data_IF_478243975533
#
_entry.id   IF_478243975533
#
_cell.length_a   1.000
_cell.length_b   1.000
_cell.length_c   1.000
_cell.angle_alpha   90.00
_cell.angle_beta   90.00
_cell.angle_gamma   90.00
#
_symmetry.space_group_name_H-M   'P 1'
#
loop_
_entity.id
_entity.type
_entity.pdbx_description
1 polymer ?
#
# COMPACT_ATOMS: atom_id res chain seq x y z
N UNK A 1 17.24 13.86 -13.72
CA UNK A 1 16.99 11.99 -13.90
C UNK A 1 17.74 11.09 -13.60
N UNK A 2 18.99 11.95 -14.38
CA UNK A 2 20.36 10.83 -13.79
C UNK A 2 20.52 10.52 -12.66
N UNK A 3 20.41 11.61 -11.72
CA UNK A 3 20.95 11.15 -10.24
C UNK A 3 19.70 9.95 -9.75
N UNK A 4 18.14 9.93 -10.30
CA UNK A 4 17.54 9.11 -9.97
C UNK A 4 17.98 7.88 -10.67
N UNK A 5 18.18 7.80 -11.92
CA UNK A 5 18.85 6.56 -12.24
C UNK A 5 19.98 6.07 -11.84
N UNK A 6 21.38 6.61 -11.39
CA UNK A 6 22.34 6.41 -10.23
C UNK A 6 21.98 5.76 -8.80
N UNK A 7 20.76 6.57 -8.16
CA UNK A 7 20.36 6.32 -7.55
C UNK A 7 19.58 4.73 -7.57
N UNK A 8 19.39 4.25 -8.62
CA UNK A 8 18.27 2.80 -8.61
C UNK A 8 19.37 2.07 -8.99
N UNK A 9 20.14 2.11 -9.88
CA UNK A 9 21.53 0.98 -10.27
C UNK A 9 21.67 0.61 -8.99
N UNK A 10 21.68 1.58 -8.02
CA UNK A 10 22.43 0.49 -6.33
C UNK A 10 21.20 -0.72 -6.03
N UNK A 11 20.03 -0.33 -6.93
CA UNK A 11 19.17 -1.42 -6.12
C UNK A 11 19.00 -2.75 -7.63
N UNK A 12 19.76 -2.44 -8.28
CA UNK A 12 20.21 -3.27 -9.62
C UNK A 12 19.09 -2.86 -10.71
N UNK A 13 18.01 -1.65 -10.33
CA UNK A 13 17.34 -1.80 -11.31
C UNK A 13 17.69 -0.96 -12.78
N UNK A 14 17.51 -1.20 -13.64
CA UNK A 14 18.30 -0.43 -14.87
C UNK A 14 18.02 0.75 -15.74
N UNK A 15 18.61 1.41 -16.27
CA UNK A 15 18.20 2.71 -16.87
C UNK A 15 16.54 2.78 -17.77
N UNK A 16 16.62 1.62 -18.56
CA UNK A 16 15.48 1.71 -18.96
C UNK A 16 13.62 1.07 -17.94
N UNK A 17 14.24 0.75 -17.13
CA UNK A 17 13.27 0.22 -15.94
C UNK A 17 12.78 1.77 -15.30
N UNK A 18 13.63 2.62 -14.83
CA UNK A 18 13.48 3.63 -14.16
C UNK A 18 12.75 4.22 -15.43
N UNK A 19 13.41 4.27 -16.45
CA UNK A 19 12.95 5.44 -17.58
C UNK A 19 11.39 5.37 -17.89
N UNK A 20 10.91 4.03 -17.85
CA UNK A 20 9.72 3.81 -17.83
C UNK A 20 8.78 3.65 -16.93
N UNK A 21 9.04 3.46 -15.45
CA UNK A 21 8.85 3.90 -14.37
C UNK A 21 8.30 5.27 -14.40
N UNK A 22 9.19 6.57 -14.30
CA UNK A 22 8.83 7.66 -14.88
C UNK A 22 7.82 8.00 -15.87
N UNK A 23 8.04 7.80 -16.94
CA UNK A 23 6.89 7.72 -18.11
C UNK A 23 5.91 7.21 -17.54
N UNK A 24 5.41 6.33 -16.88
CA UNK A 24 4.38 5.55 -16.29
C UNK A 24 3.66 6.69 -15.29
N UNK A 25 4.57 7.11 -14.41
CA UNK A 25 3.90 8.09 -13.27
C UNK A 25 3.76 9.53 -13.78
N UNK A 26 4.26 9.60 -14.75
CA UNK A 26 3.58 10.86 -15.66
C UNK A 26 2.59 10.79 -16.12
N UNK A 27 2.41 9.62 -16.72
CA UNK A 27 0.93 9.67 -17.09
C UNK A 27 0.00 9.53 -16.21
N UNK A 28 0.36 8.77 -15.37
CA UNK A 28 -0.57 8.65 -13.58
C UNK A 28 -1.03 10.19 -13.48
N UNK A 29 -0.30 11.25 -13.98
CA UNK A 29 0.07 12.90 -12.96
C UNK A 29 0.57 12.42 -11.56
N UNK A 30 1.30 11.83 -11.19
CA UNK A 30 2.26 11.94 -9.68
C UNK A 30 3.17 12.69 -9.96
N UNK A 31 3.84 12.84 -11.22
CA UNK A 31 5.18 13.46 -11.46
C UNK A 31 4.39 14.42 -12.38
N UNK A 32 5.28 15.81 -12.57
CA UNK A 32 5.52 16.59 -13.58
C UNK A 32 6.79 16.83 -14.26
N UNK A 33 7.37 16.76 -15.37
CA UNK A 33 8.75 16.74 -16.12
C UNK A 33 9.00 18.81 -16.04
N UNK A 34 9.84 19.15 -15.71
CA UNK A 34 10.31 20.56 -16.34
C UNK A 34 11.37 20.38 -16.98
N UNK A 35 12.13 20.89 -18.11
CA UNK A 35 13.09 21.17 -18.86
C UNK A 35 13.50 22.10 -18.96
N UNK A 36 14.95 22.27 -18.42
CA UNK A 36 15.55 23.15 -18.56
C UNK A 36 17.53 23.00 -19.09
N UNK A 37 16.88 23.99 -20.17
CA UNK A 37 18.11 23.26 -20.94
C UNK A 37 18.25 22.05 -21.73
N UNK A 38 19.21 20.99 -21.45
CA UNK A 38 19.34 19.78 -22.00
C UNK A 38 18.85 18.99 -20.83
N UNK A 39 18.65 19.39 -19.61
CA UNK A 39 18.41 18.59 -18.83
C UNK A 39 16.55 18.64 -17.97
N UNK A 40 16.22 17.56 -18.05
CA UNK A 40 14.60 16.93 -17.50
C UNK A 40 14.69 17.05 -15.92
N UNK A 41 14.13 17.69 -15.12
CA UNK A 41 13.72 17.42 -14.07
C UNK A 41 12.18 16.92 -13.35
N UNK A 42 12.09 16.32 -12.80
CA UNK A 42 10.61 16.29 -12.03
C UNK A 42 10.52 16.20 -11.11
N UNK A 43 9.43 17.15 -10.42
CA UNK A 43 8.50 17.23 -9.11
C UNK A 43 7.20 16.19 -8.67
N UNK A 44 7.07 15.78 -7.60
CA UNK A 44 5.63 15.91 -7.47
C UNK A 44 4.57 16.56 -8.08
N UNK A 45 3.41 16.08 -7.92
CA UNK A 45 2.19 16.87 -8.12
C UNK A 45 1.54 16.82 -7.15
N UNK A 46 0.51 17.76 -6.41
CA UNK A 46 -0.47 17.37 -5.54
C UNK A 46 -0.72 15.59 -5.53
N UNK A 47 -1.48 15.09 -6.31
CA UNK A 47 -1.71 14.00 -6.58
C UNK A 47 -0.49 13.04 -6.21
N UNK A 48 0.68 13.32 -6.39
CA UNK A 48 1.87 12.40 -6.18
C UNK A 48 2.04 12.43 -4.91
N UNK A 49 1.66 13.90 -4.64
CA UNK A 49 2.27 14.22 -3.10
C UNK A 49 1.28 13.41 -1.97
N UNK A 50 -0.03 13.35 -1.66
CA UNK A 50 -0.97 12.87 -1.34
C UNK A 50 -0.85 11.14 -1.50
N UNK A 51 -0.51 10.64 -2.66
CA UNK A 51 -0.22 9.02 -2.55
C UNK A 51 1.34 8.73 -1.76
N UNK A 52 2.21 10.08 -1.61
CA UNK A 52 3.02 9.90 -0.70
C UNK A 52 3.09 9.19 0.66
N UNK A 53 2.16 10.63 1.47
CA UNK A 53 1.78 10.89 2.57
C UNK A 53 0.20 9.64 2.85
N UNK A 54 -0.02 8.93 2.69
CA UNK A 54 -0.87 7.58 2.15
C UNK A 54 -0.04 6.66 2.63
N UNK A 55 0.90 6.65 2.23
CA UNK A 55 2.27 5.25 1.65
C UNK A 55 3.20 5.85 3.27
N UNK A 56 3.42 6.91 3.49
CA UNK A 56 4.28 6.92 4.98
C UNK A 56 3.34 6.78 6.00
N UNK A 57 1.96 7.11 5.60
CA UNK A 57 0.93 6.90 6.80
C UNK A 57 0.74 5.38 7.16
N UNK A 58 0.65 4.79 6.20
CA UNK A 58 0.36 3.22 5.93
C UNK A 58 1.82 2.23 6.57
N UNK A 59 2.95 2.74 6.17
CA UNK A 59 4.53 1.90 6.51
C UNK A 59 4.35 2.85 7.98
N UNK A 60 4.46 3.82 8.40
CA UNK A 60 5.03 4.39 10.00
C UNK A 60 4.05 4.91 11.15
N UNK A 61 3.00 4.92 10.67
CA UNK A 61 1.61 5.18 11.75
C UNK A 61 0.65 3.78 12.13
N UNK A 62 1.49 2.84 12.18
CA UNK A 62 1.31 1.78 13.22
C UNK A 62 0.11 2.38 14.30
N UNK A 63 -1.20 2.90 14.21
CA UNK A 63 -1.90 2.72 15.66
C UNK A 63 -2.77 1.38 15.29
N UNK A 64 -2.55 0.94 16.99
CA UNK A 64 -3.22 0.30 17.63
C UNK A 64 -4.75 0.64 17.56
N UNK A 65 -5.47 0.92 16.55
CA UNK A 65 -6.91 1.02 16.93
C UNK A 65 -7.50 -0.12 17.60
N UNK A 66 -8.32 0.27 19.06
CA UNK A 66 -8.83 -1.02 19.62
C UNK A 66 -10.27 -1.19 19.33
N UNK A 67 -10.52 -2.31 18.70
CA UNK A 67 -11.87 -2.84 17.24
C UNK A 67 -13.01 -2.17 18.58
N UNK A 68 -14.06 -0.79 17.73
CA UNK A 68 -14.89 -0.32 18.21
C UNK A 68 -16.45 -1.46 18.27
N UNK A 69 -16.09 -2.77 17.86
CA UNK A 69 -17.32 -3.67 18.04
C UNK A 69 -17.96 -3.62 16.82
N UNK A 70 -17.43 -3.09 15.41
CA UNK A 70 -18.44 -2.64 14.49
C UNK A 70 -17.99 -3.78 13.34
N UNK A 71 -18.08 -3.80 12.76
CA UNK A 71 -18.02 -4.37 11.18
C UNK A 71 -18.04 -3.34 9.81
N UNK A 72 -17.34 -3.20 9.19
CA UNK A 72 -17.96 -2.58 8.30
C UNK A 72 -18.07 -3.36 7.29
N UNK A 73 -18.97 -3.49 6.18
CA UNK A 73 -19.68 -4.11 5.56
C UNK A 73 -19.66 -3.50 3.84
N UNK A 74 -19.37 -3.26 2.67
CA UNK A 74 -19.34 -3.16 1.90
C UNK A 74 -19.30 -4.48 0.63
N UNK A 75 -20.50 -3.66 -0.06
CA UNK A 75 -21.03 -4.82 -0.97
C UNK A 75 -21.35 -4.23 -2.22
N UNK A 76 -20.98 -4.52 -3.32
CA UNK A 76 -20.69 -3.68 -4.84
C UNK A 76 -21.33 -4.98 -5.96
N UNK A 77 -22.20 -4.05 -6.84
CA UNK A 77 -23.22 -4.60 -7.71
C UNK A 77 -22.61 -3.64 -9.38
N UNK A 78 -20.96 -4.01 -9.60
CA UNK A 78 -20.87 -3.21 -10.83
C UNK A 78 -20.69 -3.92 -12.46
N UNK A 79 -21.39 -3.07 -13.08
CA UNK A 79 -21.52 -4.17 -14.40
C UNK A 79 -20.51 -4.54 -14.89
N UNK A 80 -20.60 -5.57 -15.79
CA UNK A 80 -19.55 -5.90 -16.57
C UNK A 80 -18.86 -5.42 -17.19
N UNK A 81 -19.35 -4.23 -18.53
CA UNK A 81 -19.23 -3.01 -19.27
C UNK A 81 -18.07 -2.00 -18.26
N UNK A 82 -18.21 -1.97 -17.02
CA UNK A 82 -17.30 -1.20 -16.48
C UNK A 82 -16.45 -2.18 -15.52
N UNK A 83 -15.61 -2.95 -16.11
CA UNK A 83 -14.81 -4.39 -15.69
C UNK A 83 -13.93 -3.43 -15.25
N UNK A 84 -12.92 -2.61 -15.94
CA UNK A 84 -12.11 -1.33 -15.44
C UNK A 84 -12.12 -1.15 -13.91
N UNK A 85 -13.63 -0.61 -13.93
CA UNK A 85 -13.57 0.34 -12.57
C UNK A 85 -13.82 -1.19 -11.79
N UNK A 86 -14.26 -2.06 -11.62
CA UNK A 86 -14.63 -2.93 -10.35
C UNK A 86 -13.19 -3.48 -10.39
N UNK A 87 -12.20 -3.87 -11.00
CA UNK A 87 -10.62 -4.08 -10.64
C UNK A 87 -9.81 -3.03 -10.30
N UNK A 88 -10.18 -1.59 -10.73
CA UNK A 88 -9.62 -0.73 -9.62
C UNK A 88 -10.79 -0.38 -8.06
N UNK A 89 -11.59 -0.47 -8.28
CA UNK A 89 -12.58 -0.56 -6.32
C UNK A 89 -11.42 -1.56 -5.96
N UNK A 90 -11.49 -3.12 -6.42
CA UNK A 90 -11.10 -3.86 -5.71
C UNK A 90 -9.57 -3.97 -4.92
N UNK A 91 -8.94 -3.02 -5.59
CA UNK A 91 -7.58 -2.90 -5.32
C UNK A 91 -7.72 -1.75 -4.23
N UNK A 92 -8.62 -0.84 -4.31
CA UNK A 92 -8.43 0.61 -3.37
C UNK A 92 -8.95 -0.37 -1.96
N UNK A 93 -9.93 -1.29 -1.74
CA UNK A 93 -10.62 -2.18 -0.56
C UNK A 93 -9.78 -2.87 -0.01
N UNK A 94 -8.62 -3.61 -1.31
CA UNK A 94 -7.99 -4.41 -0.50
C UNK A 94 -5.96 -3.43 -0.23
N UNK A 95 -6.25 -2.58 -0.63
CA UNK A 95 -5.02 -1.58 0.01
C UNK A 95 -5.70 -0.83 1.14
N UNK A 96 -7.18 -0.53 1.46
CA UNK A 96 -7.15 -0.08 2.78
C UNK A 96 -7.56 -0.75 3.88
N UNK A 97 -7.05 -2.11 3.57
CA UNK A 97 -7.54 -3.60 4.64
C UNK A 97 -8.70 -4.13 4.66
N UNK A 98 -9.62 -3.98 4.22
CA UNK A 98 -10.63 -4.88 3.85
C UNK A 98 -10.92 -5.84 3.38
N UNK A 99 -11.05 -6.58 4.47
CA UNK A 99 -11.07 -8.47 3.51
C UNK A 99 -11.89 -8.22 2.54
N UNK A 100 -11.87 -10.03 2.09
CA UNK A 100 -13.15 -10.02 0.72
C UNK A 100 -13.25 -11.20 1.49
N UNK A 101 -15.11 -11.56 1.55
CA UNK A 101 -15.90 -12.41 1.87
C UNK A 101 -16.04 -13.70 0.50
N UNK A 102 -16.87 -12.65 -0.34
CA UNK A 102 -17.07 -13.32 -1.63
C UNK A 102 -16.81 -11.94 -2.20
N UNK A 103 -17.36 -12.54 -3.72
CA UNK A 103 -16.86 -11.69 -5.10
C UNK A 103 -17.11 -10.29 -5.15
N UNK A 104 -17.81 -10.19 -4.35
CA UNK A 104 -18.68 -8.81 -4.16
C UNK A 104 -18.58 -8.28 -2.48
N UNK A 105 -18.49 -8.90 -2.09
CA UNK A 105 -18.56 -8.48 0.18
C UNK A 105 -17.47 -8.53 0.33
N UNK A 106 -17.20 -7.33 1.04
CA UNK A 106 -15.54 -6.81 1.49
C UNK A 106 -16.03 -6.54 3.25
N UNK A 107 -15.63 -6.70 3.73
CA UNK A 107 -15.18 -6.45 5.68
C UNK A 107 -14.07 -5.60 5.73
N UNK A 108 -14.77 -4.92 6.77
CA UNK A 108 -13.36 -4.22 7.60
C UNK A 108 -13.99 -4.21 9.01
N UNK A 109 -12.99 -4.17 10.18
CA UNK A 109 -12.97 -3.67 11.38
C UNK A 109 -12.45 -2.44 12.00
N UNK A 110 -12.20 -2.16 11.07
CA UNK A 110 -11.40 -0.53 10.66
C UNK A 110 -12.33 0.54 10.45
N UNK A 111 -12.58 1.92 11.40
CA UNK A 111 -13.77 3.03 10.89
C UNK A 111 -13.28 4.13 10.18
N UNK A 112 -13.34 3.27 8.44
CA UNK A 112 -13.36 3.48 7.28
C UNK A 112 -14.24 4.36 6.52
N UNK A 113 -15.36 4.77 6.87
CA UNK A 113 -16.30 5.48 6.95
C UNK A 113 -16.13 6.51 5.78
N UNK A 114 -15.54 7.40 6.11
CA UNK A 114 -14.84 8.65 5.48
C UNK A 114 -14.08 8.24 4.45
N UNK A 115 -12.87 7.32 4.45
CA UNK A 115 -12.30 7.20 3.48
C UNK A 115 -13.11 6.13 1.95
N UNK A 116 -14.19 5.82 2.75
CA UNK A 116 -15.28 5.43 1.31
C UNK A 116 -15.75 6.45 0.76
N UNK A 117 -16.73 6.54 1.67
CA UNK A 117 -17.27 8.33 1.47
C UNK A 117 -16.11 9.38 0.06
N UNK A 118 -15.22 8.95 0.64
CA UNK A 118 -14.40 10.05 -0.67
C UNK A 118 -13.97 8.95 -1.84
N UNK A 119 -13.39 8.29 -1.75
CA UNK A 119 -13.27 6.72 -2.72
C UNK A 119 -14.35 6.59 -3.85
N UNK A 120 -15.85 6.36 -2.96
CA UNK A 120 -17.21 6.48 -4.25
C UNK A 120 -17.32 7.72 -4.95
N UNK A 121 -17.36 8.58 -4.29
CA UNK A 121 -17.13 10.34 -4.58
C UNK A 121 -16.03 9.84 -5.84
N UNK A 122 -14.80 9.88 -5.90
CA UNK A 122 -13.33 10.26 -6.79
C UNK A 122 -14.08 9.06 -7.67
N UNK A 123 -14.76 8.05 -7.77
CA UNK A 123 -14.55 7.03 -8.96
C UNK A 123 -16.47 7.14 -8.93
N UNK A 124 -17.03 7.99 -9.11
CA UNK A 124 -18.67 7.84 -9.38
C UNK A 124 -19.14 6.57 -9.05
N UNK A 125 -18.99 5.93 -8.06
CA UNK A 125 -19.20 4.84 -7.36
C UNK A 125 -20.66 4.48 -7.04
N UNK A 126 -21.55 5.73 -6.33
CA UNK A 126 -22.88 5.80 -5.65
C UNK A 126 -23.86 4.84 -6.13
N UNK A 127 -24.07 4.42 -7.52
CA UNK A 127 -25.21 3.72 -7.88
C UNK A 127 -24.72 2.32 -7.68
N UNK A 128 -23.59 1.81 -7.38
CA UNK A 128 -22.69 0.64 -7.37
C UNK A 128 -22.48 0.02 -6.03
N UNK A 129 -22.27 0.75 -4.91
CA UNK A 129 -22.17 0.49 -3.78
C UNK A 129 -22.60 0.41 -2.55
N UNK A 130 -23.32 -0.36 -1.79
CA UNK A 130 -23.63 -0.49 -0.73
C UNK A 130 -22.89 -0.73 0.68
N UNK A 131 -23.03 0.31 1.38
CA UNK A 131 -21.85 0.70 2.56
C UNK A 131 -22.52 0.25 4.14
N UNK A 132 -22.80 -0.66 4.88
CA UNK A 132 -23.16 -0.87 6.00
C UNK A 132 -22.35 -0.80 7.50
N UNK A 133 -22.71 -0.61 8.21
CA UNK A 133 -22.21 -1.11 9.83
C UNK A 133 -22.78 -1.80 10.30
N UNK A 134 -22.17 -3.06 11.15
CA UNK A 134 -23.24 -4.09 11.87
C UNK A 134 -21.99 -4.36 13.23
N UNK A 135 -22.78 -5.07 14.38
CA UNK A 135 -22.33 -5.30 15.28
C UNK A 135 -22.30 -6.01 15.64
N UNK A 136 -23.03 -7.36 14.53
CA UNK A 136 -23.22 -8.92 15.09
C UNK A 136 -22.89 -9.75 13.55
N UNK A 137 -22.52 -10.82 13.48
CA UNK A 137 -22.96 -11.32 11.94
C UNK A 137 -22.93 -12.70 12.66
N UNK A 138 -24.70 -12.92 12.49
CA UNK A 138 -25.77 -14.04 13.12
C UNK A 138 -25.17 -15.11 12.83
N UNK A 139 -24.75 -15.68 11.34
CA UNK A 139 -24.40 -17.00 10.54
C UNK A 139 -22.79 -17.77 11.16
N UNK A 140 -22.33 -16.36 11.71
CA UNK A 140 -20.80 -16.76 11.82
C UNK A 140 -19.79 -15.98 12.36
N UNK A 141 -19.05 -17.09 13.37
CA UNK A 141 -18.39 -15.83 14.55
C UNK A 141 -17.30 -14.68 13.54
N UNK A 142 -16.90 -14.34 14.63
CA UNK A 142 -15.85 -13.34 14.23
C UNK A 142 -14.44 -13.95 13.73
N UNK A 143 -14.07 -14.87 14.26
CA UNK A 143 -12.99 -15.57 13.71
C UNK A 143 -12.70 -16.12 12.44
N UNK A 144 -13.89 -16.97 11.95
CA UNK A 144 -14.35 -17.23 10.75
C UNK A 144 -14.34 -16.28 9.60
N UNK A 145 -14.99 -14.91 10.18
CA UNK A 145 -15.04 -14.12 9.27
C UNK A 145 -14.00 -12.77 9.11
N UNK A 146 -12.98 -13.21 9.75
CA UNK A 146 -11.10 -12.65 9.54
C UNK A 146 -10.47 -13.42 9.21
N UNK A 147 -10.51 -15.12 9.36
CA UNK A 147 -10.09 -16.10 8.65
C UNK A 147 -10.39 -16.16 7.19
N UNK A 148 -11.62 -15.71 6.91
CA UNK A 148 -12.17 -15.98 5.22
C UNK A 148 -11.58 -14.41 4.65
N UNK A 149 -11.47 -13.60 5.10
CA UNK A 149 -11.53 -12.04 4.57
C UNK A 149 -10.07 -11.99 4.55
N UNK A 150 -8.91 -12.73 5.69
CA UNK A 150 -7.23 -12.19 5.49
C UNK A 150 -6.31 -12.94 4.81
N UNK A 151 -6.89 -14.63 4.76
CA UNK A 151 -6.05 -15.44 4.81
C UNK A 151 -4.68 -15.56 6.11
N UNK A 152 -4.99 -15.36 7.26
CA UNK A 152 -4.22 -14.71 8.48
C UNK A 152 -2.94 -15.73 8.48
N UNK A 153 -3.28 -17.39 8.44
CA UNK A 153 -2.02 -18.36 8.29
C UNK A 153 -0.83 -18.31 7.20
N UNK A 154 -1.35 -17.78 5.96
CA UNK A 154 -0.50 -17.74 4.43
C UNK A 154 0.20 -16.33 5.60
N UNK A 155 0.12 -15.05 5.64
CA UNK A 155 0.43 -13.86 6.39
C UNK A 155 1.24 -13.83 7.25
N UNK A 156 0.99 -15.08 8.46
CA UNK A 156 1.94 -15.03 9.74
C UNK A 156 3.15 -16.23 9.21
N UNK A 157 3.06 -16.78 8.28
CA UNK A 157 3.63 -17.69 7.62
C UNK A 157 4.87 -16.49 6.81
N UNK A 158 4.56 -15.64 5.62
CA UNK A 158 5.39 -14.68 5.20
C UNK A 158 6.09 -13.53 6.02
N UNK A 159 5.23 -13.34 7.41
CA UNK A 159 6.29 -12.64 8.59
C UNK A 159 7.17 -13.10 8.94
N UNK A 160 6.91 -14.57 9.49
CA UNK A 160 8.23 -15.34 9.84
C UNK A 160 8.61 -15.35 8.73
N UNK A 161 8.74 -15.66 7.81
CA UNK A 161 9.25 -15.10 6.79
C UNK A 161 10.75 -14.63 6.71
N UNK A 162 9.89 -13.17 6.73
CA UNK A 162 10.59 -11.85 6.32
C UNK A 162 11.56 -11.61 7.84
N UNK A 163 10.85 -12.01 8.61
CA UNK A 163 11.91 -11.71 10.36
C UNK A 163 13.34 -12.26 10.21
N UNK A 164 12.72 -13.84 9.88
CA UNK A 164 13.54 -14.95 9.78
C UNK A 164 14.72 -14.16 8.48
N UNK A 165 14.66 -13.56 7.64
CA UNK A 165 15.41 -13.24 6.76
C UNK A 165 16.39 -12.19 7.26
N UNK A 166 15.51 -10.78 7.91
CA UNK A 166 16.39 -9.44 7.98
C UNK A 166 16.75 -9.42 9.56
N UNK A 167 16.05 -10.67 10.44
CA UNK A 167 17.11 -10.29 11.76
C UNK A 167 18.62 -10.36 12.29
N UNK A 168 19.31 -11.54 11.14
CA UNK A 168 20.34 -11.57 11.47
C UNK A 168 21.02 -10.38 11.01
N UNK A 169 20.93 -9.76 9.76
CA UNK A 169 21.39 -8.48 9.35
C UNK A 169 21.61 -7.69 10.08
N UNK A 170 20.43 -7.31 10.69
CA UNK A 170 19.72 -6.29 11.85
C UNK A 170 20.74 -5.64 12.89
N UNK A 171 20.67 -6.86 13.85
CA UNK A 171 22.33 -7.32 14.81
C UNK A 171 23.49 -6.53 14.07
N UNK A 172 23.91 -6.76 13.15
CA UNK A 172 25.21 -6.28 12.44
C UNK A 172 25.37 -5.06 12.37
N UNK A 173 24.22 -4.50 11.30
CA UNK A 173 23.94 -2.89 11.11
C UNK A 173 23.68 -1.98 12.38
N UNK A 174 22.72 -3.03 13.38
CA UNK A 174 22.80 -2.14 14.68
C UNK A 174 24.47 -1.71 15.24
N UNK A 175 25.28 -2.87 15.20
CA UNK A 175 26.85 -2.73 15.68
C UNK A 175 27.32 -1.77 14.95
N UNK A 176 26.97 -1.71 13.50
CA UNK A 176 28.41 -0.67 12.64
C UNK A 176 27.62 0.64 12.83
N UNK A 177 26.77 0.47 13.06
CA UNK A 177 25.80 1.98 13.54
C UNK A 177 26.08 2.39 15.08
N UNK A 178 26.61 1.99 15.74
CA UNK A 178 27.13 2.12 17.22
C UNK A 178 28.53 2.74 17.11
N UNK A 179 29.54 1.89 16.16
CA UNK A 179 30.72 2.06 15.72
C UNK A 179 31.04 3.23 15.29
N UNK A 180 29.40 3.70 13.92
CA UNK A 180 29.89 4.73 13.14
C UNK A 180 30.93 4.36 12.04
N UNK A 181 30.42 2.91 11.70
CA UNK A 181 31.24 2.64 10.21
C UNK A 181 30.08 2.20 9.30
N UNK A 182 28.89 2.30 9.60
CA UNK A 182 28.02 2.42 8.31
C UNK A 182 28.03 3.45 7.48
N UNK A 183 28.45 3.58 6.60
CA UNK A 183 27.52 4.70 5.50
C UNK A 183 26.25 4.99 5.09
N UNK A 184 26.36 6.07 5.47
CA UNK A 184 24.97 7.02 5.12
C UNK A 184 24.56 6.14 3.98
N UNK A 185 25.09 5.91 2.60
CA UNK A 185 24.77 4.98 1.40
C UNK A 185 24.14 3.48 1.45
N UNK A 186 24.73 3.06 2.40
CA UNK A 186 24.37 1.26 2.81
C UNK A 186 23.35 1.84 3.55
N UNK A 187 23.31 2.64 5.10
CA UNK A 187 21.85 2.83 5.65
C UNK A 187 20.73 3.16 4.72
N UNK A 188 21.25 3.87 3.17
CA UNK A 188 20.06 4.08 2.80
C UNK A 188 19.40 2.89 2.19
N UNK A 189 20.43 2.26 1.44
CA UNK A 189 19.82 0.96 1.25
C UNK A 189 19.48 0.15 1.50
N UNK A 190 20.04 -0.40 3.09
CA UNK A 190 19.23 -1.59 4.15
C UNK A 190 17.61 -1.20 4.15
N UNK A 191 17.59 -0.08 4.83
CA UNK A 191 16.34 0.57 5.27
C UNK A 191 15.54 0.87 4.10
N UNK A 192 15.71 1.45 2.85
CA UNK A 192 14.69 1.45 1.42
C UNK A 192 14.40 -0.35 1.34
N UNK A 193 15.35 -1.44 1.41
CA UNK A 193 15.17 -2.69 1.11
C UNK A 193 14.15 -3.17 1.87
N UNK A 194 14.57 -3.13 3.56
CA UNK A 194 12.98 -3.34 4.60
C UNK A 194 12.24 -2.88 4.45
N UNK A 195 11.86 -1.72 4.21
CA UNK A 195 10.68 -0.83 3.88
C UNK A 195 10.03 -1.39 2.57
N UNK A 196 10.51 -1.95 1.86
CA UNK A 196 10.18 -2.60 0.39
C UNK A 196 9.43 -3.34 1.01
N UNK A 197 10.22 -4.25 1.18
CA UNK A 197 9.36 -5.42 1.47
C UNK A 197 8.16 -5.58 2.52
N UNK A 198 8.24 -4.71 3.77
CA UNK A 198 7.64 -4.78 5.45
C UNK A 198 6.35 -4.49 4.45
N UNK A 199 6.29 -2.67 3.42
CA UNK A 199 5.38 -2.53 2.58
C UNK A 199 4.36 -3.61 2.50
N UNK A 200 4.57 -4.79 2.00
CA UNK A 200 3.91 -5.71 1.22
C UNK A 200 2.72 -6.17 2.08
N UNK A 201 2.95 -6.54 3.35
CA UNK A 201 1.99 -7.00 4.21
C UNK A 201 1.29 -5.84 5.05
N UNK A 202 1.23 -4.65 4.43
CA UNK A 202 0.28 -3.74 5.43
C UNK A 202 -1.08 -3.56 4.64
#
# INVERSE_FOLDING_TARGET
>A
IGSLIHFMNQFGISESSVRGAIFRMVNQGLIKPRKIGNKSYYSLTETGWRRIEDGVRRVYAIKHHKWDGYWRILIYSVPEEKRQLRTQLRKELSWTGFGLITNSTWVSPNPLEHQIVEMVKTYNLEEYIYFFTSSSVLSHDNQELINKGWKLAELEEEYNQFINHYSPGYAALQEQSWQRTLSDQQCFYERTCLVHEFRKFL
#
